data_IF_060484270314
#
_entry.id   IF_060484270314
#
_cell.length_a   1.000
_cell.length_b   1.000
_cell.length_c   1.000
_cell.angle_alpha   90.00
_cell.angle_beta   90.00
_cell.angle_gamma   90.00
#
_symmetry.space_group_name_H-M   'P 1'
#
loop_
_entity.id
_entity.type
_entity.pdbx_description
1 polymer ?
#
# COMPACT_ATOMS: atom_id res chain seq x y z
N UNK A 1 35.88 -56.80 -79.30
CA UNK A 1 35.60 -55.62 -79.42
C UNK A 1 34.73 -55.58 -77.80
N UNK A 2 35.61 -55.04 -76.73
CA UNK A 2 34.70 -54.92 -75.66
C UNK A 2 34.59 -53.41 -75.75
N UNK A 3 33.75 -52.87 -75.63
CA UNK A 3 33.26 -51.75 -75.20
C UNK A 3 32.80 -51.26 -73.91
N UNK A 4 33.55 -50.72 -73.26
CA UNK A 4 33.54 -50.17 -71.79
C UNK A 4 32.57 -49.01 -71.29
N UNK A 5 31.40 -48.73 -70.84
CA UNK A 5 30.27 -48.11 -70.31
C UNK A 5 30.78 -47.37 -69.21
N UNK A 6 31.23 -46.28 -69.11
CA UNK A 6 31.85 -45.49 -68.27
C UNK A 6 29.89 -44.74 -67.51
N UNK A 7 29.99 -45.22 -66.54
CA UNK A 7 29.02 -45.31 -65.41
C UNK A 7 29.74 -43.55 -64.51
N UNK A 8 28.96 -42.72 -65.40
CA UNK A 8 28.69 -41.13 -64.76
C UNK A 8 27.51 -40.68 -63.66
N UNK A 9 28.07 -41.07 -62.07
CA UNK A 9 27.25 -40.97 -61.05
C UNK A 9 27.44 -38.80 -60.80
N UNK A 10 26.22 -38.56 -60.75
CA UNK A 10 25.66 -37.16 -60.48
C UNK A 10 25.51 -37.05 -58.89
N UNK A 11 26.60 -36.56 -58.01
CA UNK A 11 25.64 -36.44 -57.03
C UNK A 11 25.33 -34.80 -57.13
N UNK A 12 24.16 -35.67 -56.57
CA UNK A 12 23.23 -34.20 -56.12
C UNK A 12 23.13 -33.98 -54.71
N UNK A 13 24.00 -33.41 -54.41
CA UNK A 13 23.94 -32.12 -52.88
C UNK A 13 22.29 -31.49 -52.90
N UNK A 14 21.86 -32.29 -51.43
CA UNK A 14 20.73 -31.44 -50.91
C UNK A 14 21.00 -29.91 -50.55
N UNK A 15 20.43 -29.16 -51.30
CA UNK A 15 20.26 -27.39 -50.50
C UNK A 15 19.60 -27.48 -49.59
N UNK A 16 20.33 -27.31 -47.73
CA UNK A 16 19.78 -27.41 -47.06
C UNK A 16 19.58 -25.47 -46.72
N UNK A 17 18.25 -25.19 -46.90
CA UNK A 17 17.32 -23.83 -46.99
C UNK A 17 17.57 -23.49 -45.26
N UNK A 18 18.08 -23.00 -44.65
CA UNK A 18 18.08 -22.44 -43.53
C UNK A 18 16.67 -21.83 -43.29
N UNK A 19 15.94 -22.13 -41.95
CA UNK A 19 14.71 -21.23 -41.93
C UNK A 19 15.37 -19.55 -41.53
N UNK A 20 14.65 -18.85 -42.48
CA UNK A 20 14.56 -17.23 -42.35
C UNK A 20 14.11 -17.18 -40.60
N UNK A 21 14.57 -16.96 -39.70
CA UNK A 21 13.57 -16.66 -38.78
C UNK A 21 13.19 -14.73 -38.83
N UNK A 22 12.18 -14.66 -38.70
CA UNK A 22 11.55 -12.93 -38.60
C UNK A 22 11.67 -12.13 -37.90
N UNK A 23 12.20 -11.11 -38.70
CA UNK A 23 12.96 -9.98 -38.15
C UNK A 23 11.64 -8.92 -37.73
N UNK A 24 10.98 -9.50 -36.31
CA UNK A 24 9.49 -8.76 -36.05
C UNK A 24 10.35 -7.94 -34.73
N UNK A 25 10.30 -6.12 -35.00
CA UNK A 25 11.00 -5.91 -34.00
C UNK A 25 10.51 -6.37 -32.91
N UNK A 26 11.01 -7.30 -31.66
CA UNK A 26 10.37 -6.99 -30.06
C UNK A 26 10.08 -5.89 -29.23
N UNK A 27 8.64 -5.64 -29.76
CA UNK A 27 8.45 -4.32 -28.79
C UNK A 27 8.31 -4.93 -27.50
N UNK A 28 8.95 -4.54 -26.52
CA UNK A 28 9.13 -4.53 -25.31
C UNK A 28 8.38 -3.75 -25.08
N UNK A 29 6.84 -4.33 -25.21
CA UNK A 29 5.77 -3.59 -23.95
C UNK A 29 6.46 -3.70 -22.13
N UNK A 30 6.75 -2.25 -22.14
CA UNK A 30 7.56 -2.56 -20.88
C UNK A 30 6.14 -2.22 -19.72
N UNK A 31 6.24 -3.34 -19.45
CA UNK A 31 4.80 -4.34 -18.20
C UNK A 31 5.36 -2.69 -17.08
N UNK A 32 3.94 -1.77 -16.92
CA UNK A 32 3.51 -0.83 -16.24
C UNK A 32 4.04 -1.83 -14.56
N UNK A 33 5.06 -1.47 -13.89
CA UNK A 33 5.28 -2.05 -12.62
C UNK A 33 4.12 -1.69 -11.64
N UNK A 34 3.58 -2.37 -10.96
CA UNK A 34 2.64 -2.17 -10.06
C UNK A 34 3.50 -1.22 -9.22
N UNK A 35 2.76 0.02 -8.70
CA UNK A 35 3.09 1.11 -7.52
C UNK A 35 3.10 -0.13 -6.36
N UNK A 36 4.92 0.16 -5.70
CA UNK A 36 5.16 -0.15 -4.25
C UNK A 36 4.05 0.01 -3.51
N UNK A 37 3.30 -0.92 -2.62
CA UNK A 37 2.82 -0.74 -0.95
C UNK A 37 3.34 -0.99 -0.04
N UNK A 38 4.19 -0.28 0.20
CA UNK A 38 4.58 -0.05 1.51
C UNK A 38 4.56 0.90 2.41
N UNK A 39 5.54 0.84 3.53
CA UNK A 39 5.55 1.79 4.82
C UNK A 39 5.39 3.26 4.13
N UNK A 40 6.15 3.82 3.49
CA UNK A 40 6.19 5.04 3.13
C UNK A 40 5.35 5.25 1.88
N UNK A 41 4.55 3.98 0.86
CA UNK A 41 4.03 5.13 0.23
C UNK A 41 2.76 4.92 1.31
N UNK A 42 2.02 4.32 2.25
CA UNK A 42 1.17 4.15 2.99
C UNK A 42 1.30 5.57 4.08
N UNK A 43 2.22 6.18 4.22
CA UNK A 43 2.05 7.38 4.84
C UNK A 43 2.36 8.23 3.99
N UNK A 44 2.83 8.55 2.65
CA UNK A 44 2.21 9.04 1.58
C UNK A 44 0.91 9.67 1.52
N UNK A 45 0.16 8.07 1.12
CA UNK A 45 -1.43 8.35 0.93
C UNK A 45 -2.24 9.22 2.00
N UNK A 46 -1.89 8.34 3.43
CA UNK A 46 -2.71 8.83 4.00
C UNK A 46 -2.22 10.73 4.55
N UNK A 47 -0.76 10.95 5.06
CA UNK A 47 -1.34 12.29 4.52
C UNK A 47 -1.42 12.85 3.79
N UNK A 48 -1.32 12.47 2.63
CA UNK A 48 -2.00 13.15 1.32
C UNK A 48 -3.59 13.60 1.96
N UNK A 49 -4.29 12.60 1.52
CA UNK A 49 -5.64 12.66 1.92
C UNK A 49 -5.70 13.52 3.71
N UNK A 50 -5.04 13.58 4.91
CA UNK A 50 -5.18 14.82 5.85
C UNK A 50 -5.04 15.63 5.86
N UNK A 51 -3.95 16.14 4.71
CA UNK A 51 -3.39 17.53 5.13
C UNK A 51 -3.01 17.96 3.41
N UNK A 52 -2.68 16.98 2.31
CA UNK A 52 -2.15 17.04 1.31
C UNK A 52 -0.66 17.33 1.66
N UNK A 53 -0.42 16.11 2.56
CA UNK A 53 0.85 15.80 3.05
C UNK A 53 1.58 17.52 3.81
N UNK A 54 1.22 18.50 3.76
CA UNK A 54 1.35 19.37 4.72
C UNK A 54 1.75 19.29 6.55
N UNK A 55 3.07 19.47 6.97
CA UNK A 55 3.52 19.51 8.47
C UNK A 55 2.99 21.12 9.03
N UNK A 56 2.98 21.92 8.56
CA UNK A 56 2.71 23.05 8.75
C UNK A 56 1.86 23.73 9.60
N UNK A 57 0.59 22.89 9.17
CA UNK A 57 -0.94 23.09 9.37
C UNK A 57 -1.97 22.98 10.63
N UNK A 58 -2.35 23.92 10.68
CA UNK A 58 -4.03 23.48 12.20
C UNK A 58 -4.85 23.59 11.11
N UNK A 59 -6.00 22.02 11.26
CA UNK A 59 -7.09 22.12 11.16
C UNK A 59 -8.21 23.24 11.81
N UNK A 60 -9.71 23.36 11.76
CA UNK A 60 -10.69 24.15 12.19
C UNK A 60 -11.19 23.39 13.91
N UNK A 61 -10.84 21.97 13.85
CA UNK A 61 -10.60 21.32 14.69
C UNK A 61 -9.73 21.43 15.62
N UNK A 62 -7.86 21.89 15.41
CA UNK A 62 -7.32 22.46 16.30
C UNK A 62 -6.32 20.67 16.06
N UNK A 63 -6.89 19.67 15.04
CA UNK A 63 -5.89 18.88 14.31
C UNK A 63 -4.27 19.48 14.07
N UNK A 64 -3.25 18.73 13.84
CA UNK A 64 -1.89 19.55 13.48
C UNK A 64 -1.27 18.66 12.49
N UNK A 65 -0.63 18.81 11.78
CA UNK A 65 0.45 18.54 10.60
C UNK A 65 -0.12 17.39 9.64
N UNK A 66 1.07 16.74 8.89
CA UNK A 66 0.60 15.82 8.33
C UNK A 66 -0.28 14.81 8.08
N UNK A 67 0.04 14.52 8.95
CA UNK A 67 -1.62 13.18 9.68
C UNK A 67 -2.32 14.08 10.45
N UNK A 68 -2.71 15.08 10.84
CA UNK A 68 -3.70 15.24 11.39
C UNK A 68 -3.88 15.09 12.90
N UNK A 69 -2.40 15.52 13.82
CA UNK A 69 -2.73 14.70 15.41
C UNK A 69 -3.48 15.91 16.05
N UNK A 70 -4.31 14.77 16.91
CA UNK A 70 -4.93 15.36 18.27
C UNK A 70 -4.10 15.47 19.52
N UNK A 71 -4.43 16.53 20.24
CA UNK A 71 -3.67 16.28 21.69
C UNK A 71 -3.70 15.54 22.62
N UNK A 72 -4.88 14.99 22.55
CA UNK A 72 -5.23 13.41 22.96
C UNK A 72 -4.61 12.80 22.50
N UNK A 73 -4.42 12.35 21.21
CA UNK A 73 -3.74 10.98 20.99
C UNK A 73 -2.65 10.97 20.90
N UNK A 74 -1.80 12.51 20.59
CA UNK A 74 0.11 12.08 21.44
C UNK A 74 -0.02 12.03 22.55
N UNK A 75 -0.74 12.52 23.70
CA UNK A 75 -0.89 12.03 24.74
C UNK A 75 -1.15 10.62 25.10
N UNK A 76 -1.67 10.03 24.27
CA UNK A 76 -2.43 8.61 24.66
C UNK A 76 -0.70 7.65 23.97
N UNK A 77 0.13 7.79 22.78
CA UNK A 77 1.08 7.54 22.40
C UNK A 77 2.40 8.27 23.37
N UNK A 78 2.09 9.14 24.26
CA UNK A 78 3.37 9.43 24.92
C UNK A 78 4.04 10.09 24.16
N UNK A 79 4.15 10.97 23.66
CA UNK A 79 4.48 12.22 22.69
C UNK A 79 4.33 13.33 23.35
N UNK A 80 5.46 14.07 23.99
CA UNK A 80 5.41 15.34 25.17
C UNK A 80 6.07 16.25 23.87
N UNK A 81 5.06 17.07 23.21
CA UNK A 81 5.73 18.42 22.68
C UNK A 81 4.80 19.47 22.79
N UNK A 82 5.04 20.61 22.58
CA UNK A 82 4.43 21.92 21.96
C UNK A 82 3.71 22.01 20.97
N UNK A 83 2.96 23.07 20.36
CA UNK A 83 2.43 22.78 18.82
C UNK A 83 3.63 23.16 17.98
N UNK A 84 4.13 24.27 18.38
CA UNK A 84 5.00 25.12 17.69
C UNK A 84 5.97 24.26 17.04
N UNK A 85 6.80 23.83 18.10
CA UNK A 85 7.87 22.54 17.95
C UNK A 85 7.42 21.09 17.17
N UNK A 86 6.37 20.82 17.27
CA UNK A 86 5.86 19.89 16.64
C UNK A 86 5.17 20.41 15.33
N UNK A 87 5.06 21.53 14.51
CA UNK A 87 4.35 22.19 13.35
C UNK A 87 5.72 21.92 12.61
N UNK A 88 6.86 22.72 13.37
CA UNK A 88 7.69 23.21 12.60
C UNK A 88 9.17 22.06 12.53
N UNK A 89 8.37 20.06 12.86
CA UNK A 89 9.33 19.57 13.20
C UNK A 89 8.94 18.45 12.52
N UNK A 90 8.96 18.11 10.59
CA UNK A 90 8.70 16.46 10.49
C UNK A 90 9.20 15.10 11.32
N UNK A 91 10.21 15.10 11.23
CA UNK A 91 10.89 14.21 12.29
C UNK A 91 9.88 13.68 13.18
N UNK A 92 9.38 14.67 14.31
CA UNK A 92 8.10 14.67 15.68
C UNK A 92 7.24 13.88 14.63
N UNK A 93 6.39 14.39 13.77
CA UNK A 93 5.30 14.02 13.28
C UNK A 93 5.68 12.55 12.66
N UNK A 94 6.59 12.24 11.88
CA UNK A 94 6.46 10.91 11.11
C UNK A 94 6.38 9.56 12.27
N UNK A 95 7.69 10.59 13.51
CA UNK A 95 7.69 9.31 14.49
C UNK A 95 6.64 8.79 15.57
N UNK A 96 5.53 10.57 15.41
CA UNK A 96 4.39 9.99 16.35
C UNK A 96 3.29 9.25 15.73
N UNK A 97 3.33 9.15 14.19
CA UNK A 97 2.82 8.42 13.35
C UNK A 97 3.13 7.03 13.42
N UNK A 98 4.40 6.40 13.66
CA UNK A 98 5.07 5.18 13.86
C UNK A 98 4.47 4.68 15.46
N UNK A 99 4.23 5.89 15.98
CA UNK A 99 4.33 5.17 17.71
C UNK A 99 2.71 4.82 17.59
N UNK A 100 1.87 5.30 16.70
CA UNK A 100 0.31 5.47 16.68
C UNK A 100 0.04 4.19 16.14
N UNK A 101 0.98 4.03 14.94
CA UNK A 101 0.82 2.97 14.02
C UNK A 101 1.17 1.10 15.18
N UNK A 102 1.88 1.67 15.96
CA UNK A 102 2.53 0.64 16.48
C UNK A 102 1.94 0.06 17.95
N UNK A 103 1.17 1.07 18.54
CA UNK A 103 0.02 1.19 19.57
C UNK A 103 -1.29 0.87 18.96
N UNK A 104 -1.39 1.44 18.13
CA UNK A 104 -2.91 1.05 17.58
C UNK A 104 -2.94 -0.67 16.88
N UNK A 105 -1.89 -1.58 16.37
CA UNK A 105 -1.06 -2.81 16.04
C UNK A 105 -1.24 -3.73 17.52
N UNK A 106 -0.87 -3.20 17.95
CA UNK A 106 -0.79 -3.92 19.64
C UNK A 106 -2.33 -4.32 19.72
N UNK A 107 -2.96 -2.86 20.24
CA UNK A 107 -4.48 -2.86 20.14
C UNK A 107 -5.68 -3.89 19.37
N UNK A 108 -4.92 -3.96 18.56
CA UNK A 108 -5.93 -4.96 17.14
C UNK A 108 -5.03 -6.02 16.96
N UNK A 109 -4.37 -6.17 17.31
CA UNK A 109 -3.35 -7.67 16.97
C UNK A 109 -4.61 -8.85 17.02
N UNK A 110 -5.50 -8.83 17.64
CA UNK A 110 -6.29 -10.16 17.88
C UNK A 110 -7.50 -9.88 16.36
N UNK A 111 -7.29 -8.94 16.28
CA UNK A 111 -8.41 -8.58 15.05
C UNK A 111 -7.75 -9.34 14.00
N UNK A 112 -6.42 -8.53 13.76
CA UNK A 112 -5.56 -8.60 12.49
C UNK A 112 -5.04 -10.17 12.16
N UNK A 113 -4.83 -11.51 13.53
CA UNK A 113 -4.50 -12.44 13.33
C UNK A 113 -5.60 -12.99 12.95
N UNK A 114 -7.09 -12.91 13.58
CA UNK A 114 -8.12 -13.51 13.27
C UNK A 114 -8.96 -13.51 11.49
N UNK A 115 -8.25 -12.04 11.38
CA UNK A 115 -9.23 -11.87 10.06
C UNK A 115 -8.39 -11.28 9.03
N UNK A 116 -7.16 -10.92 9.24
CA UNK A 116 -6.25 -10.68 7.84
C UNK A 116 -6.93 -11.55 6.50
N UNK A 117 -7.28 -10.55 5.46
CA UNK A 117 -7.50 -11.38 4.22
C UNK A 117 -8.60 -12.24 4.00
N UNK A 118 -9.41 -11.92 4.99
CA UNK A 118 -11.07 -12.05 4.88
C UNK A 118 -12.04 -10.95 4.68
N UNK A 119 -13.34 -10.95 4.21
CA UNK A 119 -14.09 -10.30 3.72
C UNK A 119 -14.81 -10.31 4.68
N UNK A 120 -15.49 -8.86 5.37
CA UNK A 120 -16.03 -8.63 6.36
C UNK A 120 -17.22 -7.42 5.98
N UNK A 121 -18.29 -7.94 5.90
CA UNK A 121 -19.29 -6.44 5.16
C UNK A 121 -19.38 -6.05 4.44
N UNK A 122 -18.29 -6.56 3.20
CA UNK A 122 -17.71 -5.99 2.03
C UNK A 122 -16.55 -5.45 1.79
N UNK A 123 -15.81 -5.41 3.23
CA UNK A 123 -14.42 -5.27 3.03
C UNK A 123 -13.39 -6.30 3.25
N UNK A 124 -12.24 -5.73 2.29
CA UNK A 124 -11.45 -7.14 2.58
C UNK A 124 -10.52 -6.39 4.04
N UNK A 125 -10.47 -7.31 5.00
CA UNK A 125 -9.85 -6.73 6.17
C UNK A 125 -8.18 -7.15 6.01
N UNK A 126 -7.51 -5.59 6.04
CA UNK A 126 -5.73 -5.65 6.07
C UNK A 126 -5.11 -5.36 7.41
N UNK A 127 -4.45 -4.93 7.92
CA UNK A 127 -3.61 -5.27 8.66
C UNK A 127 -3.43 -2.73 8.62
N UNK A 128 -2.89 -2.86 7.48
CA UNK A 128 -3.07 -0.95 6.99
C UNK A 128 -4.54 -0.69 6.90
N UNK A 129 -5.31 -1.74 6.16
CA UNK A 129 -6.71 -0.72 6.04
C UNK A 129 -7.13 -0.51 7.87
N UNK A 130 -6.53 -2.00 8.63
CA UNK A 130 -7.29 -1.69 10.09
C UNK A 130 -6.42 -0.27 10.99
N UNK A 131 -5.33 -0.32 10.32
CA UNK A 131 -4.61 1.01 11.56
C UNK A 131 -5.19 2.55 11.09
N UNK A 132 -5.32 2.56 9.69
CA UNK A 132 -5.75 3.45 8.66
C UNK A 132 -7.20 3.71 9.77
N UNK A 133 -7.86 3.03 9.66
CA UNK A 133 -9.41 2.84 10.06
C UNK A 133 -9.23 3.37 12.32
N UNK A 134 -8.49 2.74 12.53
CA UNK A 134 -7.95 3.58 14.10
C UNK A 134 -6.89 4.91 14.05
N UNK A 135 -6.70 5.19 13.46
CA UNK A 135 -6.18 6.57 13.25
C UNK A 135 -7.24 7.59 13.14
N UNK A 136 -8.44 7.22 12.04
CA UNK A 136 -9.31 8.21 11.99
C UNK A 136 -10.28 8.21 12.79
N UNK A 137 -10.85 6.87 13.34
CA UNK A 137 -11.54 6.63 14.63
C UNK A 137 -11.38 6.14 16.26
N UNK A 138 -10.19 5.81 16.44
CA UNK A 138 -9.73 4.91 17.12
C UNK A 138 -9.64 3.10 17.06
N UNK A 139 -8.88 2.45 17.54
CA UNK A 139 -9.03 1.52 17.92
C UNK A 139 -10.30 0.72 18.44
N UNK A 140 -10.86 1.71 19.51
CA UNK A 140 -12.54 1.11 19.88
C UNK A 140 -13.57 1.20 18.65
N UNK A 141 -13.18 2.13 18.25
CA UNK A 141 -13.82 2.23 16.78
C UNK A 141 -14.23 0.81 15.82
N UNK A 142 -12.82 0.28 15.66
CA UNK A 142 -12.90 -0.58 14.59
C UNK A 142 -13.36 -2.03 15.56
N UNK A 143 -12.87 -2.29 16.55
CA UNK A 143 -13.24 -3.20 17.71
C UNK A 143 -15.10 -3.12 17.82
N UNK A 144 -15.47 -1.90 17.71
CA UNK A 144 -17.13 -1.69 17.87
C UNK A 144 -17.65 -2.61 16.28
N UNK A 145 -17.08 -1.98 15.49
CA UNK A 145 -17.10 -2.54 14.24
C UNK A 145 -17.21 -3.82 13.84
N UNK A 146 -16.24 -4.64 14.41
CA UNK A 146 -16.40 -5.96 14.35
C UNK A 146 -17.38 -6.72 15.11
N UNK A 147 -17.86 -6.49 16.54
CA UNK A 147 -18.69 -6.55 17.39
C UNK A 147 -20.22 -6.46 16.86
N UNK A 148 -20.51 -5.59 15.94
CA UNK A 148 -21.33 -4.78 16.28
C UNK A 148 -22.21 -4.76 14.56
N UNK A 149 -21.10 -4.68 13.47
CA UNK A 149 -21.38 -3.86 12.35
C UNK A 149 -21.51 -2.39 12.01
N UNK A 150 -21.59 -1.56 13.43
CA UNK A 150 -21.95 0.05 13.46
C UNK A 150 -20.52 0.61 12.65
N UNK A 151 -20.75 1.57 12.12
CA UNK A 151 -19.76 2.10 11.29
C UNK A 151 -19.44 3.78 11.95
N UNK A 152 -18.56 3.89 12.48
CA UNK A 152 -18.04 5.06 12.88
C UNK A 152 -17.68 6.02 11.49
N UNK A 153 -18.23 7.47 11.73
CA UNK A 153 -18.13 8.79 10.75
C UNK A 153 -17.11 9.49 11.87
N UNK A 154 -16.22 10.38 11.25
CA UNK A 154 -15.45 11.67 11.92
C UNK A 154 -16.18 12.59 11.49
N UNK A 155 -16.19 13.92 12.18
CA UNK A 155 -16.83 15.00 12.11
C UNK A 155 -17.28 15.45 10.22
N UNK A 156 -16.12 15.39 9.59
CA UNK A 156 -16.95 15.72 8.52
C UNK A 156 -17.41 14.40 7.20
N UNK A 157 -18.36 13.19 8.05
CA UNK A 157 -18.90 12.05 7.88
C UNK A 157 -17.74 10.86 7.00
N UNK A 158 -16.81 11.13 7.02
CA UNK A 158 -15.84 10.07 6.54
C UNK A 158 -15.96 9.14 7.48
N UNK A 159 -15.78 8.12 7.21
CA UNK A 159 -16.16 6.59 8.03
C UNK A 159 -15.31 5.76 7.59
N UNK A 160 -14.74 5.30 9.02
CA UNK A 160 -13.78 3.82 8.94
C UNK A 160 -13.67 3.11 8.08
N UNK A 161 -14.81 2.23 7.50
CA UNK A 161 -14.63 1.44 6.28
C UNK A 161 -14.25 2.16 4.85
N UNK A 162 -14.55 3.38 4.61
CA UNK A 162 -13.94 4.11 3.87
C UNK A 162 -12.04 4.01 3.98
N UNK A 163 -12.20 4.18 5.28
CA UNK A 163 -10.85 4.08 5.39
C UNK A 163 -9.73 3.06 5.46
N UNK A 164 -10.64 1.90 6.11
CA UNK A 164 -10.48 0.26 5.44
C UNK A 164 -10.06 0.30 3.83
N UNK A 165 -11.07 0.44 3.17
CA UNK A 165 -10.98 0.24 1.67
C UNK A 165 -9.79 1.09 0.76
N UNK A 166 -9.81 2.39 1.30
CA UNK A 166 -9.01 2.99 0.77
C UNK A 166 -7.46 2.73 1.00
N UNK A 167 -7.21 1.99 2.20
CA UNK A 167 -5.52 2.38 2.73
C UNK A 167 -5.20 0.56 3.08
N UNK A 168 -6.01 -0.23 2.56
CA UNK A 168 -6.02 -1.21 2.75
C UNK A 168 -4.78 -1.88 1.88
N UNK A 169 -3.88 -3.04 2.30
CA UNK A 169 -3.10 -4.02 0.98
C UNK A 169 -1.68 -3.32 1.12
N UNK A 170 -1.51 -2.32 2.16
CA UNK A 170 0.03 -1.81 2.32
C UNK A 170 0.77 -2.94 3.10
N UNK A 171 2.15 -3.14 3.24
CA UNK A 171 2.87 -4.08 3.69
C UNK A 171 3.81 -2.60 4.76
N UNK A 172 3.75 -3.25 6.14
CA UNK A 172 4.04 -1.87 7.25
C UNK A 172 4.98 -2.22 7.45
N UNK A 173 5.56 -3.39 7.70
CA UNK A 173 6.59 -3.76 8.34
C UNK A 173 6.90 -3.41 9.99
N UNK A 174 5.59 -3.31 10.60
CA UNK A 174 5.84 -3.05 12.17
C UNK A 174 5.85 -3.42 13.30
#
# INVERSE_FOLDING_TARGET
MRTLFTLILVFISPIVVAPTIPKEPIVMVAEKEKPVKDYYAFLDALGHQESGNRYDIVNRFGYMGRFQFGKATLRTINVKVDKETFLNNPQIQDYAMLKLLCYNKNKLQKYIDNFEGQEINGILVTESGLLAAAHLGGQGSVKKWFRTGKVRKDGNGVSITSYMKRFGGYNLDL
#
